data_IF_271114788260
#
_entry.id   IF_271114788260
#
_cell.length_a   1.000
_cell.length_b   1.000
_cell.length_c   1.000
_cell.angle_alpha   90.00
_cell.angle_beta   90.00
_cell.angle_gamma   90.00
#
_symmetry.space_group_name_H-M   'P 1'
#
loop_
_entity.id
_entity.type
_entity.pdbx_description
1 polymer ?
#
# COMPACT_ATOMS: atom_id res chain seq x y z
N UNK A 1 1.68 33.40 8.01
CA UNK A 1 2.36 31.94 8.14
C UNK A 1 1.26 31.43 7.78
N UNK A 2 -0.19 30.96 8.31
CA UNK A 2 -1.56 30.22 8.35
C UNK A 2 -2.63 30.73 6.63
N UNK A 3 -2.18 31.91 6.48
CA UNK A 3 -2.94 32.58 5.13
C UNK A 3 -1.79 31.66 3.97
N UNK A 4 -0.80 31.73 4.15
CA UNK A 4 0.27 31.30 3.05
C UNK A 4 -0.01 29.60 3.10
N UNK A 5 0.08 29.19 3.98
CA UNK A 5 -0.07 27.72 4.19
C UNK A 5 -1.14 26.93 4.35
N UNK A 6 -2.31 27.23 4.82
CA UNK A 6 -3.24 27.20 5.78
C UNK A 6 -4.47 27.39 5.10
N UNK A 7 -4.57 28.07 4.13
CA UNK A 7 -5.79 28.04 3.73
C UNK A 7 -6.32 26.98 2.33
N UNK A 8 -7.49 26.52 2.84
CA UNK A 8 -8.09 26.06 1.17
C UNK A 8 -8.78 26.85 0.54
N UNK A 9 -7.47 27.31 -0.47
CA UNK A 9 -8.28 28.22 -1.83
C UNK A 9 -9.40 28.14 -2.38
N UNK A 10 -9.67 29.05 -2.62
CA UNK A 10 -11.24 29.36 -2.95
C UNK A 10 -11.57 28.23 -4.27
N UNK A 11 -12.77 27.37 -3.84
CA UNK A 11 -12.86 26.67 -5.04
C UNK A 11 -14.49 26.33 -4.62
N UNK A 12 -15.68 25.84 -5.78
CA UNK A 12 -17.02 25.46 -5.52
C UNK A 12 -17.49 26.95 -6.66
N UNK A 13 -18.82 27.35 -5.65
CA UNK A 13 -19.10 28.50 -5.71
C UNK A 13 -18.32 29.82 -6.28
N UNK A 14 -16.93 29.89 -5.71
CA UNK A 14 -16.19 31.10 -6.20
C UNK A 14 -15.15 30.75 -6.77
N UNK A 15 -14.89 29.29 -7.31
CA UNK A 15 -14.02 28.92 -8.22
C UNK A 15 -14.52 27.30 -8.82
N UNK A 16 -15.25 27.31 -9.73
CA UNK A 16 -15.44 25.74 -10.41
C UNK A 16 -14.57 24.99 -10.80
N UNK A 17 -13.33 25.32 -11.07
CA UNK A 17 -11.90 24.91 -11.89
C UNK A 17 -11.28 23.89 -11.47
N UNK A 18 -11.50 24.18 -9.63
CA UNK A 18 -10.62 23.28 -9.09
C UNK A 18 -10.64 21.94 -8.90
N UNK A 19 -9.48 21.38 -9.24
CA UNK A 19 -9.36 20.18 -8.64
C UNK A 19 -10.23 19.13 -8.00
N UNK A 20 -10.85 20.17 -6.56
CA UNK A 20 -11.67 19.09 -5.69
C UNK A 20 -12.91 19.55 -6.17
N UNK A 21 -13.12 20.51 -6.85
CA UNK A 21 -14.88 19.87 -7.01
C UNK A 21 -15.16 19.41 -8.62
N UNK A 22 -13.81 19.09 -9.48
CA UNK A 22 -14.26 18.04 -10.55
C UNK A 22 -15.15 17.19 -10.53
N UNK A 23 -16.50 17.22 -11.21
CA UNK A 23 -17.42 16.90 -11.84
C UNK A 23 -18.40 16.44 -9.85
N UNK A 24 -17.84 17.61 -9.58
CA UNK A 24 -19.04 17.48 -8.16
C UNK A 24 -19.68 18.65 -8.11
N UNK A 25 -20.82 19.16 -7.26
CA UNK A 25 -21.13 19.92 -7.18
C UNK A 25 -20.88 21.49 -6.08
N UNK A 26 -20.02 20.45 -5.14
CA UNK A 26 -19.44 20.91 -3.82
C UNK A 26 -18.38 20.50 -4.08
N UNK A 27 -17.35 21.18 -2.93
CA UNK A 27 -15.69 20.66 -2.49
C UNK A 27 -15.99 19.25 -2.10
N UNK A 28 -14.80 18.23 -2.75
CA UNK A 28 -14.72 17.27 -2.09
C UNK A 28 -13.89 17.09 -0.78
N UNK A 29 -13.35 18.10 -0.33
CA UNK A 29 -13.00 18.36 0.84
C UNK A 29 -13.99 19.21 2.15
N UNK A 30 -14.97 19.63 1.59
CA UNK A 30 -16.25 20.07 2.25
C UNK A 30 -15.95 21.27 2.56
N UNK A 31 -15.32 22.49 1.99
CA UNK A 31 -15.29 23.35 2.32
C UNK A 31 -15.86 24.32 1.55
N UNK A 32 -16.41 25.74 1.98
CA UNK A 32 -15.85 26.09 3.08
C UNK A 32 -16.84 25.20 4.09
N UNK A 33 -16.24 25.18 5.59
CA UNK A 33 -16.62 24.48 6.13
C UNK A 33 -17.51 24.80 7.32
N UNK A 34 -18.52 24.44 8.15
CA UNK A 34 -19.82 25.26 9.00
C UNK A 34 -18.96 25.81 10.18
N UNK A 35 -19.51 26.57 10.51
CA UNK A 35 -19.08 26.92 12.16
C UNK A 35 -19.39 26.18 12.61
N UNK A 36 -18.67 26.19 14.20
CA UNK A 36 -18.94 25.27 15.22
C UNK A 36 -18.03 25.83 16.61
N UNK A 37 -19.07 26.26 17.82
CA UNK A 37 -18.21 26.63 18.67
C UNK A 37 -17.72 25.66 19.62
N UNK A 38 -17.66 24.23 19.53
CA UNK A 38 -17.19 23.50 20.47
C UNK A 38 -16.41 22.04 19.14
N UNK A 39 -15.61 21.81 19.53
CA UNK A 39 -14.74 20.09 18.62
C UNK A 39 -15.94 19.15 19.08
N UNK A 40 -16.50 18.30 18.39
CA UNK A 40 -17.30 17.83 18.34
C UNK A 40 -16.67 16.45 17.61
N UNK A 41 -17.21 14.85 17.96
CA UNK A 41 -17.02 13.58 17.45
C UNK A 41 -18.62 13.68 16.64
N UNK A 42 -17.78 13.66 14.87
CA UNK A 42 -18.33 13.66 14.26
C UNK A 42 -18.96 12.23 13.66
N UNK A 43 -20.35 12.43 12.97
CA UNK A 43 -20.86 10.57 12.60
C UNK A 43 -20.16 9.22 12.03
N UNK A 44 -18.87 9.75 11.00
CA UNK A 44 -17.84 9.40 10.41
C UNK A 44 -16.19 9.55 11.51
N UNK A 45 -16.74 9.39 12.70
CA UNK A 45 -15.81 9.06 13.22
C UNK A 45 -14.52 10.23 13.79
N UNK A 46 -14.76 11.00 12.36
CA UNK A 46 -13.36 12.68 12.45
C UNK A 46 -14.44 13.43 13.55
N UNK A 47 -13.19 14.19 13.95
CA UNK A 47 -13.58 15.32 14.78
C UNK A 47 -14.12 15.83 13.66
N UNK A 48 -15.49 17.16 14.09
CA UNK A 48 -15.26 18.40 13.60
C UNK A 48 -14.80 19.40 14.77
N UNK A 49 -13.96 19.91 13.97
CA UNK A 49 -13.27 20.91 15.00
C UNK A 49 -14.07 22.20 15.59
N UNK A 50 -13.89 22.93 16.11
CA UNK A 50 -14.60 24.12 16.93
C UNK A 50 -13.62 25.49 15.99
N UNK A 51 -14.71 25.90 14.89
CA UNK A 51 -14.29 27.04 13.95
C UNK A 51 -15.52 28.38 14.71
N UNK A 52 -15.15 28.80 15.26
CA UNK A 52 -16.31 30.11 15.95
C UNK A 52 -16.24 31.14 14.98
N UNK A 53 -17.54 31.67 14.78
CA UNK A 53 -17.46 33.32 13.72
C UNK A 53 -16.66 33.99 14.63
N UNK A 54 -15.65 35.14 14.06
CA UNK A 54 -14.90 35.98 15.16
C UNK A 54 -14.98 37.00 14.03
N UNK A 55 -15.81 36.75 12.59
CA UNK A 55 -15.73 38.14 11.67
C UNK A 55 -14.78 38.53 10.75
N UNK A 56 -13.62 37.79 11.03
CA UNK A 56 -12.23 38.14 10.39
C UNK A 56 -12.44 37.43 9.38
N UNK A 57 -12.11 37.80 7.86
CA UNK A 57 -11.75 37.92 6.48
C UNK A 57 -10.00 38.24 6.17
N UNK A 58 -9.81 37.67 4.98
CA UNK A 58 -8.65 37.83 4.87
C UNK A 58 -8.48 37.24 2.98
N UNK A 59 -7.33 38.16 2.07
CA UNK A 59 -8.15 38.30 0.96
C UNK A 59 -7.06 37.16 0.41
N UNK A 60 -7.37 35.88 -0.26
CA UNK A 60 -6.50 34.70 -0.93
C UNK A 60 -7.13 34.69 -2.07
N UNK A 61 -6.04 34.66 -3.29
CA UNK A 61 -6.40 34.61 -4.35
C UNK A 61 -7.50 35.53 -4.91
N UNK A 62 -7.54 36.68 -4.32
CA UNK A 62 -8.45 37.95 -4.77
C UNK A 62 -9.63 37.24 -4.08
N UNK A 63 -9.71 36.29 -3.23
CA UNK A 63 -11.54 36.72 -2.85
C UNK A 63 -11.32 36.17 -1.19
N UNK A 64 -12.43 37.18 -0.72
CA UNK A 64 -11.96 37.29 1.46
C UNK A 64 -12.35 35.51 1.44
N UNK A 65 -11.38 35.18 2.27
CA UNK A 65 -12.06 33.97 2.90
C UNK A 65 -11.99 34.23 4.48
N UNK A 66 -12.69 33.79 5.12
CA UNK A 66 -12.89 33.81 6.67
C UNK A 66 -12.07 32.26 6.97
N UNK A 67 -12.28 32.10 8.83
CA UNK A 67 -12.15 31.38 9.03
C UNK A 67 -12.16 29.86 8.62
N UNK A 68 -13.73 29.64 7.83
CA UNK A 68 -14.35 28.40 7.47
C UNK A 68 -13.15 27.58 6.40
N UNK A 69 -12.93 28.47 5.74
CA UNK A 69 -11.25 27.97 4.64
C UNK A 69 -10.31 27.75 5.44
N UNK A 70 -10.02 27.82 6.83
CA UNK A 70 -8.54 27.42 7.26
C UNK A 70 -8.40 25.88 7.57
N UNK A 71 -7.11 24.96 6.46
CA UNK A 71 -7.20 23.87 7.08
C UNK A 71 -6.55 23.52 8.42
N UNK A 72 -7.08 22.27 9.14
CA UNK A 72 -6.10 22.37 10.32
C UNK A 72 -4.78 21.79 10.51
N UNK A 73 -4.62 22.83 11.30
CA UNK A 73 -3.01 22.98 11.51
C UNK A 73 -3.16 22.89 13.12
N UNK A 74 -1.41 22.52 13.56
CA UNK A 74 -0.97 23.02 14.82
C UNK A 74 0.26 24.12 14.96
N UNK A 75 0.25 25.16 15.29
CA UNK A 75 0.83 26.43 15.12
C UNK A 75 2.27 26.12 15.44
N UNK A 76 2.79 25.56 16.47
CA UNK A 76 4.39 24.54 16.52
C UNK A 76 4.80 23.84 15.17
N UNK A 77 4.32 23.15 15.02
CA UNK A 77 4.54 22.36 13.36
C UNK A 77 4.41 23.02 12.24
N UNK A 78 3.79 23.83 12.32
CA UNK A 78 3.21 25.14 11.19
C UNK A 78 4.78 25.98 10.83
N UNK A 79 5.38 26.27 12.41
CA UNK A 79 6.36 27.39 12.24
C UNK A 79 7.47 26.80 12.32
N UNK A 80 7.64 25.09 12.60
CA UNK A 80 8.88 24.16 12.71
C UNK A 80 9.45 23.96 11.27
N UNK A 81 7.85 23.91 10.89
CA UNK A 81 8.32 23.31 8.96
C UNK A 81 8.11 24.42 7.84
N UNK A 82 7.62 25.10 8.26
CA UNK A 82 7.01 26.73 7.44
C UNK A 82 6.36 25.63 5.85
N UNK A 83 5.56 25.10 6.17
CA UNK A 83 4.98 24.26 4.90
C UNK A 83 3.47 23.34 5.22
N UNK A 84 2.79 23.56 3.95
CA UNK A 84 1.26 23.01 4.36
C UNK A 84 1.32 21.91 5.08
N UNK A 85 0.90 21.96 6.26
CA UNK A 85 0.60 20.18 7.43
C UNK A 85 -0.45 20.04 7.34
N UNK A 86 -1.13 18.87 7.07
CA UNK A 86 -2.59 18.91 7.60
C UNK A 86 -2.52 17.85 8.70
N UNK A 87 -2.91 18.09 10.15
CA UNK A 87 -2.64 17.66 11.10
C UNK A 87 -4.46 17.39 11.58
N UNK A 88 -4.41 16.06 11.81
CA UNK A 88 -5.82 15.41 12.31
C UNK A 88 -5.58 14.55 13.62
N UNK A 89 -6.81 14.93 14.58
CA UNK A 89 -6.85 13.97 15.89
C UNK A 89 -7.46 12.70 15.43
N UNK A 90 -6.81 11.53 15.59
CA UNK A 90 -6.87 9.91 15.66
C UNK A 90 -7.74 9.57 17.00
N UNK A 91 -8.99 10.00 17.02
CA UNK A 91 -9.33 9.60 18.32
C UNK A 91 -10.56 8.12 18.31
N UNK A 92 -10.70 8.00 17.26
CA UNK A 92 -11.82 6.53 16.93
C UNK A 92 -11.32 5.49 15.64
N UNK A 93 -11.52 4.33 16.43
CA UNK A 93 -10.93 3.23 15.35
C UNK A 93 -11.04 3.15 14.20
N UNK A 94 -12.13 3.62 13.27
CA UNK A 94 -12.20 3.98 11.96
C UNK A 94 -11.21 5.13 11.70
N UNK A 95 -10.42 6.18 12.52
CA UNK A 95 -9.36 6.78 12.17
C UNK A 95 -7.93 6.14 12.34
N UNK A 96 -8.15 5.23 13.42
CA UNK A 96 -6.90 4.15 13.48
C UNK A 96 -6.17 3.18 12.58
N UNK A 97 -7.75 2.38 12.23
CA UNK A 97 -7.80 1.69 10.84
C UNK A 97 -7.22 2.77 9.52
N UNK A 98 -7.98 3.97 9.52
CA UNK A 98 -6.91 4.35 8.67
C UNK A 98 -5.45 4.42 8.18
N UNK A 99 -5.27 5.50 9.54
CA UNK A 99 -3.46 5.28 9.90
C UNK A 99 -2.93 4.08 9.74
N UNK A 100 -3.39 2.60 10.13
CA UNK A 100 -2.65 1.19 9.69
C UNK A 100 -3.03 1.32 8.18
N UNK A 101 -3.86 1.92 7.71
CA UNK A 101 -4.13 1.13 6.19
C UNK A 101 -3.16 2.31 5.00
N UNK A 102 -2.87 3.48 5.95
CA UNK A 102 -1.33 4.02 5.07
C UNK A 102 0.40 3.43 5.57
N UNK A 103 0.13 3.22 6.91
CA UNK A 103 1.24 2.52 6.86
C UNK A 103 1.39 1.32 6.18
N UNK A 104 0.41 0.25 6.06
CA UNK A 104 0.49 -0.77 5.32
C UNK A 104 -0.27 -0.77 4.21
N UNK A 105 -0.23 -0.10 3.30
CA UNK A 105 -0.99 0.55 2.25
C UNK A 105 0.30 0.18 1.07
N UNK A 106 1.78 0.30 1.48
CA UNK A 106 2.28 -0.18 0.92
C UNK A 106 2.59 1.14 -0.39
N UNK A 107 3.85 1.33 -0.82
CA UNK A 107 4.12 2.87 -1.21
C UNK A 107 3.09 2.64 -3.28
N UNK A 108 2.18 3.88 -3.52
CA UNK A 108 1.80 4.18 -4.59
C UNK A 108 2.40 3.68 -5.40
N UNK A 109 1.94 2.84 -6.72
CA UNK A 109 2.18 2.23 -8.15
C UNK A 109 1.19 2.90 -9.42
N UNK A 110 1.43 3.27 -10.25
CA UNK A 110 0.21 3.75 -11.27
C UNK A 110 1.19 2.42 -11.97
N UNK A 111 -0.36 1.62 -12.60
CA UNK A 111 -0.03 0.60 -13.39
C UNK A 111 -0.78 0.93 -14.69
N UNK A 112 -0.36 1.35 -15.89
CA UNK A 112 -1.02 1.84 -17.11
C UNK A 112 -0.49 0.33 -17.70
N UNK A 113 -2.22 -0.08 -18.05
CA UNK A 113 -1.96 -0.97 -19.43
C UNK A 113 -2.78 -0.28 -20.32
N UNK A 114 -2.63 -0.18 -21.72
CA UNK A 114 -2.50 -0.08 -23.10
C UNK A 114 -3.40 -1.51 -23.33
N UNK A 115 -4.11 -1.94 -23.99
CA UNK A 115 -4.93 -2.90 -24.64
C UNK A 115 -5.29 -3.07 -25.62
N UNK A 116 -5.26 -3.43 -26.68
CA UNK A 116 -6.28 -3.45 -27.79
C UNK A 116 -6.97 -5.36 -27.60
N UNK A 117 -7.79 -5.47 -27.56
CA UNK A 117 -8.75 -6.64 -27.38
C UNK A 117 -8.31 -7.67 -27.96
N UNK A 118 -8.74 -8.98 -27.57
CA UNK A 118 -10.06 -9.81 -28.12
C UNK A 118 -9.48 -11.11 -27.39
N UNK A 119 -10.41 -11.86 -26.59
CA UNK A 119 -10.89 -13.32 -25.95
C UNK A 119 -10.06 -13.89 -25.88
N UNK A 120 -9.33 -14.86 -25.45
CA UNK A 120 -9.64 -15.61 -24.51
C UNK A 120 -9.60 -16.32 -22.77
N UNK A 121 -10.00 -16.86 -22.14
CA UNK A 121 -9.99 -16.86 -20.76
C UNK A 121 -8.68 -16.59 -19.81
N UNK A 122 -8.84 -14.30 -19.65
CA UNK A 122 -7.65 -14.17 -19.45
C UNK A 122 -7.11 -13.82 -18.11
N UNK A 123 -6.44 -15.28 -18.08
CA UNK A 123 -5.62 -15.44 -16.85
C UNK A 123 -4.55 -14.01 -16.71
N UNK A 124 -5.16 -13.18 -15.18
CA UNK A 124 -4.42 -12.30 -15.11
C UNK A 124 -3.02 -12.80 -14.28
N UNK A 125 -2.03 -13.13 -15.23
CA UNK A 125 -0.71 -13.44 -14.94
C UNK A 125 -0.08 -12.25 -13.94
N UNK A 126 -0.83 -11.34 -13.62
CA UNK A 126 -0.29 -10.03 -12.81
C UNK A 126 -0.85 -10.00 -11.76
N UNK A 127 -2.03 -10.39 -11.95
CA UNK A 127 -2.84 -10.81 -10.45
C UNK A 127 -1.79 -12.24 -9.85
N UNK A 128 -1.77 -12.93 -10.22
CA UNK A 128 -0.87 -14.47 -9.90
C UNK A 128 0.34 -13.61 -9.47
N UNK A 129 0.89 -12.73 -10.22
CA UNK A 129 2.60 -12.45 -10.13
C UNK A 129 2.47 -11.68 -8.94
N UNK A 130 1.69 -10.77 -8.19
CA UNK A 130 0.95 -10.64 -7.26
C UNK A 130 0.77 -11.56 -5.94
N UNK A 131 0.24 -12.06 -6.57
CA UNK A 131 -0.32 -13.34 -5.53
C UNK A 131 0.03 -14.58 -5.12
N UNK A 132 1.22 -14.90 -6.39
CA UNK A 132 2.56 -15.77 -6.04
C UNK A 132 3.70 -15.33 -4.85
N UNK A 133 3.97 -14.63 -4.74
CA UNK A 133 4.44 -14.32 -3.57
C UNK A 133 3.76 -13.82 -2.00
N UNK A 134 2.66 -15.20 -1.94
CA UNK A 134 2.29 -15.02 -0.77
C UNK A 134 3.22 -16.11 0.31
N UNK A 135 3.41 -15.63 1.50
CA UNK A 135 4.28 -16.31 2.24
C UNK A 135 2.96 -17.07 3.41
N UNK A 136 3.64 -18.27 2.92
CA UNK A 136 2.67 -19.28 3.60
C UNK A 136 3.68 -20.28 4.33
N UNK A 137 2.81 -21.23 5.47
CA UNK A 137 3.73 -22.30 5.83
C UNK A 137 4.15 -23.52 5.19
N UNK A 138 4.56 -24.60 5.73
CA UNK A 138 4.93 -25.72 4.89
C UNK A 138 3.48 -26.17 4.50
N UNK A 139 3.17 -26.25 3.24
CA UNK A 139 1.96 -27.36 2.71
C UNK A 139 0.39 -26.14 2.66
N UNK A 140 0.53 -24.77 3.38
CA UNK A 140 -0.32 -23.87 3.57
C UNK A 140 -0.14 -23.23 2.24
N UNK A 141 0.29 -23.27 0.85
CA UNK A 141 0.04 -22.33 -0.38
C UNK A 141 -0.86 -22.51 -0.61
N UNK A 142 -1.28 -21.39 -1.19
CA UNK A 142 -2.69 -21.32 -2.68
C UNK A 142 -2.28 -21.64 -3.21
N UNK A 143 -3.97 -22.80 -3.58
CA UNK A 143 -3.92 -23.37 -5.05
C UNK A 143 -4.96 -22.92 -5.71
N UNK A 144 -4.94 -22.33 -6.89
CA UNK A 144 -6.51 -21.84 -7.58
C UNK A 144 -6.53 -22.91 -8.32
N UNK A 145 -8.11 -22.93 -8.16
CA UNK A 145 -9.00 -24.04 -9.13
C UNK A 145 -10.17 -22.84 -9.89
N UNK A 146 -10.62 -24.22 -10.80
CA UNK A 146 -11.71 -23.35 -11.83
C UNK A 146 -12.97 -24.28 -10.66
N UNK A 147 -14.28 -23.26 -10.92
CA UNK A 147 -15.17 -23.96 -10.13
C UNK A 147 -15.68 -25.74 -10.85
N UNK A 148 -15.57 -25.96 -12.05
CA UNK A 148 -16.20 -27.13 -12.78
C UNK A 148 -15.07 -28.39 -12.39
N UNK A 149 -13.68 -27.68 -12.03
CA UNK A 149 -12.27 -28.73 -11.94
C UNK A 149 -12.28 -29.80 -11.06
N UNK A 150 -12.14 -31.41 -11.23
CA UNK A 150 -12.05 -31.75 -10.19
C UNK A 150 -10.63 -32.09 -9.01
N UNK A 151 -10.41 -32.35 -7.74
CA UNK A 151 -9.86 -31.98 -6.75
C UNK A 151 -8.17 -32.89 -7.73
N UNK A 152 -8.58 -33.83 -7.82
CA UNK A 152 -7.59 -34.79 -8.53
C UNK A 152 -6.87 -34.04 -9.79
N UNK A 153 -7.54 -33.35 -10.55
CA UNK A 153 -7.12 -32.76 -11.98
C UNK A 153 -6.14 -31.82 -11.09
N UNK A 154 -6.72 -30.62 -10.38
CA UNK A 154 -5.89 -29.69 -9.47
C UNK A 154 -5.02 -29.99 -8.91
N UNK A 155 -4.49 -31.68 -8.31
CA UNK A 155 -3.49 -32.11 -7.84
C UNK A 155 -2.43 -32.32 -8.94
N UNK A 156 -2.91 -33.01 -9.85
CA UNK A 156 -1.90 -33.83 -10.84
C UNK A 156 -1.24 -32.44 -11.65
N UNK A 157 -2.06 -31.11 -11.60
CA UNK A 157 -1.32 -29.92 -12.36
C UNK A 157 0.15 -29.90 -12.23
N UNK A 158 1.04 -29.85 -12.99
CA UNK A 158 2.48 -29.36 -12.93
C UNK A 158 2.58 -28.31 -12.51
N UNK A 159 3.52 -27.92 -11.14
CA UNK A 159 3.82 -26.51 -10.53
C UNK A 159 2.72 -26.55 -9.85
N UNK A 160 1.70 -27.38 -9.25
CA UNK A 160 0.66 -26.99 -8.29
C UNK A 160 1.28 -27.09 -6.93
N UNK A 161 2.32 -28.29 -6.79
CA UNK A 161 2.94 -27.58 -5.28
C UNK A 161 4.08 -27.28 -4.81
N UNK A 162 4.66 -26.11 -5.82
CA UNK A 162 5.52 -25.25 -5.88
C UNK A 162 5.01 -23.77 -5.18
N UNK A 163 5.42 -23.41 -4.62
CA UNK A 163 5.16 -21.46 -4.65
C UNK A 163 6.68 -20.52 -5.12
N UNK A 164 5.96 -19.48 -5.02
CA UNK A 164 7.58 -18.90 -5.27
C UNK A 164 9.05 -18.85 -4.53
N UNK A 165 8.43 -19.19 -3.10
CA UNK A 165 9.00 -19.42 -2.00
C UNK A 165 9.78 -20.65 -1.60
N UNK A 166 9.35 -22.08 -2.25
CA UNK A 166 9.89 -23.36 -2.51
C UNK A 166 10.65 -23.30 -3.74
N UNK A 167 10.52 -22.66 -4.63
CA UNK A 167 11.30 -22.17 -5.99
C UNK A 167 12.57 -21.98 -5.32
N UNK A 168 12.45 -20.35 -4.36
CA UNK A 168 13.80 -20.33 -3.86
C UNK A 168 14.85 -21.26 -3.15
N UNK A 169 13.87 -21.78 -2.50
CA UNK A 169 14.36 -23.15 -2.10
C UNK A 169 15.31 -24.27 -3.20
N UNK A 170 14.73 -23.94 -3.94
CA UNK A 170 15.28 -25.40 -5.12
C UNK A 170 16.57 -24.15 -5.61
N UNK A 171 16.27 -22.92 -6.11
CA UNK A 171 17.22 -22.51 -6.81
C UNK A 171 18.25 -22.47 -5.87
N UNK A 172 18.31 -22.21 -4.34
CA UNK A 172 19.41 -22.12 -3.49
C UNK A 172 20.21 -23.66 -3.25
N UNK A 173 19.42 -24.71 -3.95
CA UNK A 173 20.02 -26.39 -4.03
C UNK A 173 20.59 -25.98 -5.00
N UNK A 174 20.52 -25.81 -6.08
CA UNK A 174 20.97 -25.67 -8.11
C UNK A 174 21.71 -25.03 -7.45
N UNK A 175 22.07 -23.48 -7.07
CA UNK A 175 22.93 -22.45 -7.84
C UNK A 175 23.59 -22.29 -6.59
N UNK A 176 24.76 -22.39 -6.48
CA UNK A 176 25.53 -21.88 -5.35
C UNK A 176 25.67 -20.43 -4.88
N UNK A 177 25.36 -19.66 -6.19
CA UNK A 177 25.11 -18.22 -6.44
C UNK A 177 24.28 -17.41 -5.75
N UNK A 178 23.24 -18.72 -5.51
CA UNK A 178 21.69 -17.90 -4.99
C UNK A 178 22.24 -18.30 -3.72
N UNK A 179 22.68 -19.00 -2.63
CA UNK A 179 22.86 -18.73 -1.28
C UNK A 179 23.00 -17.73 -0.54
N UNK A 180 23.66 -17.03 -1.13
CA UNK A 180 24.26 -15.82 -0.67
C UNK A 180 22.98 -14.64 -0.67
N UNK A 181 21.78 -14.60 -1.31
CA UNK A 181 21.05 -13.37 -1.72
C UNK A 181 19.70 -13.99 -0.61
N UNK A 182 19.21 -13.00 -0.08
CA UNK A 182 17.98 -12.83 0.93
C UNK A 182 16.67 -13.09 -0.21
N UNK A 183 15.77 -13.68 0.04
CA UNK A 183 14.51 -13.93 -0.21
C UNK A 183 13.99 -12.64 -0.93
N UNK A 184 13.82 -11.53 -0.06
CA UNK A 184 13.49 -10.08 -0.54
C UNK A 184 14.07 -9.75 -1.78
N UNK A 185 15.61 -10.11 -2.01
CA UNK A 185 16.38 -9.09 -3.23
C UNK A 185 16.78 -10.39 -4.34
N UNK A 186 15.89 -12.03 -4.15
CA UNK A 186 16.04 -12.31 -5.17
C UNK A 186 15.85 -11.99 -6.47
N UNK A 187 14.31 -11.28 -6.71
CA UNK A 187 14.18 -10.43 -8.12
C UNK A 187 14.90 -9.32 -8.93
N UNK A 188 16.08 -8.96 -7.85
CA UNK A 188 16.90 -8.25 -8.25
C UNK A 188 17.71 -9.37 -9.43
N UNK A 189 18.12 -10.56 -8.98
CA UNK A 189 19.33 -10.95 -9.50
C UNK A 189 18.33 -12.08 -10.41
N UNK A 190 17.42 -12.67 -10.34
CA UNK A 190 16.76 -13.97 -11.10
C UNK A 190 15.13 -13.17 -11.54
N UNK A 191 14.99 -13.72 -12.34
CA UNK A 191 13.57 -13.52 -13.14
C UNK A 191 12.55 -14.76 -12.63
N UNK A 192 11.56 -14.39 -12.20
CA UNK A 192 10.65 -15.82 -12.02
C UNK A 192 9.59 -16.17 -13.63
N UNK A 193 9.83 -17.08 -14.12
CA UNK A 193 9.07 -17.88 -15.18
C UNK A 193 8.09 -18.81 -14.51
N UNK A 194 6.70 -18.21 -14.64
CA UNK A 194 6.51 -18.98 -13.55
C UNK A 194 6.50 -19.44 -12.00
N UNK A 195 6.52 -20.82 -11.65
CA UNK A 195 7.41 -21.19 -10.48
C UNK A 195 9.07 -21.34 -9.79
N UNK A 196 9.40 -21.03 -11.31
CA UNK A 196 10.57 -21.22 -11.36
C UNK A 196 11.71 -19.85 -11.37
N UNK A 197 12.99 -19.89 -10.75
CA UNK A 197 13.88 -19.00 -10.87
C UNK A 197 14.63 -19.03 -11.73
N UNK A 198 14.85 -18.33 -12.83
CA UNK A 198 15.72 -18.19 -13.82
C UNK A 198 17.62 -17.01 -13.34
N UNK A 199 18.18 -17.21 -13.67
CA UNK A 199 19.09 -16.08 -13.40
C UNK A 199 19.29 -15.28 -14.71
N UNK A 200 18.91 -13.61 -14.41
CA UNK A 200 18.85 -13.18 -15.24
C UNK A 200 19.94 -12.29 -16.01
N UNK A 201 19.56 -12.26 -16.66
CA UNK A 201 20.53 -11.78 -18.48
C UNK A 201 21.05 -10.54 -18.06
N UNK A 202 20.09 -9.28 -18.64
CA UNK A 202 20.61 -8.69 -18.14
C UNK A 202 20.11 -7.28 -17.12
N UNK A 203 20.95 -6.67 -16.53
CA UNK A 203 21.07 -5.86 -15.32
C UNK A 203 20.45 -4.39 -15.63
N UNK A 204 19.27 -4.61 -16.53
CA UNK A 204 19.07 -2.91 -16.86
C UNK A 204 17.95 -2.60 -16.40
N UNK A 205 17.39 -3.59 -15.75
CA UNK A 205 16.44 -3.22 -14.65
C UNK A 205 15.83 -3.38 -13.76
N UNK A 206 16.00 -2.38 -12.64
CA UNK A 206 16.01 -2.29 -11.39
C UNK A 206 14.79 -2.82 -10.85
N UNK A 207 14.69 -4.26 -10.41
CA UNK A 207 13.44 -4.84 -9.68
C UNK A 207 13.04 -5.06 -7.96
N UNK A 208 12.80 -4.49 -7.61
CA UNK A 208 12.97 -4.41 -6.03
C UNK A 208 11.74 -5.58 -5.74
N UNK A 209 11.97 -6.87 -5.07
CA UNK A 209 11.22 -7.69 -4.65
C UNK A 209 10.61 -6.86 -3.20
N UNK A 210 9.09 -7.44 -2.93
CA UNK A 210 8.75 -6.76 -1.94
C UNK A 210 7.58 -8.86 -1.11
N UNK A 211 8.43 -8.93 -0.54
CA UNK A 211 7.44 -9.66 0.69
C UNK A 211 5.87 -9.00 1.18
N UNK A 212 5.20 -9.90 0.94
CA UNK A 212 3.84 -9.68 1.78
C UNK A 212 3.93 -9.45 2.84
N UNK A 213 3.20 -8.06 3.61
CA UNK A 213 2.99 -7.71 4.96
C UNK A 213 2.49 -8.69 5.74
N UNK A 214 2.53 -9.01 6.91
CA UNK A 214 2.40 -9.97 7.75
C UNK A 214 1.93 -9.41 9.21
N UNK A 215 0.98 -9.02 9.70
CA UNK A 215 0.52 -8.52 11.30
C UNK A 215 1.27 -9.52 12.31
N UNK A 216 1.80 -9.02 13.57
CA UNK A 216 2.34 -9.94 14.48
C UNK A 216 1.24 -10.83 14.71
N UNK A 217 -0.14 -10.79 14.85
CA UNK A 217 -0.96 -11.42 15.36
C UNK A 217 -1.16 -12.71 14.29
N UNK A 218 -0.51 -12.54 12.95
CA UNK A 218 -0.31 -13.86 12.27
C UNK A 218 0.46 -15.38 12.75
N UNK A 219 1.33 -14.76 13.98
CA UNK A 219 2.08 -15.71 14.12
C UNK A 219 3.00 -16.25 13.99
N UNK A 220 2.92 -17.52 13.62
CA UNK A 220 3.99 -18.35 12.14
C UNK A 220 4.18 -17.27 11.40
N UNK A 221 3.13 -16.78 10.72
CA UNK A 221 3.46 -16.50 9.49
C UNK A 221 4.57 -14.98 9.26
N UNK A 222 3.96 -14.31 10.87
CA UNK A 222 4.95 -13.08 10.86
C UNK A 222 6.33 -13.43 11.45
N UNK A 223 6.53 -14.68 12.17
CA UNK A 223 8.10 -15.33 12.32
C UNK A 223 8.67 -15.49 10.93
N UNK A 224 8.01 -16.21 10.21
CA UNK A 224 8.65 -16.41 8.56
C UNK A 224 8.81 -15.78 8.00
N UNK A 225 8.23 -14.03 8.13
CA UNK A 225 8.40 -12.97 7.39
C UNK A 225 9.77 -12.61 7.62
N UNK A 226 9.85 -12.16 9.02
CA UNK A 226 11.45 -12.02 9.75
C UNK A 226 12.42 -12.74 9.37
N UNK A 227 11.95 -14.29 9.47
CA UNK A 227 13.09 -14.95 8.96
C UNK A 227 13.65 -14.84 7.49
N UNK A 228 12.85 -14.52 6.56
CA UNK A 228 13.25 -14.20 5.19
C UNK A 228 13.66 -12.74 4.78
N UNK A 229 14.03 -12.01 5.75
CA UNK A 229 14.41 -10.74 5.75
C UNK A 229 15.92 -10.78 5.99
N UNK A 230 16.51 -11.95 6.81
CA UNK A 230 17.59 -12.11 7.67
C UNK A 230 18.35 -13.42 7.26
N UNK A 231 17.84 -14.48 6.76
CA UNK A 231 18.45 -15.89 6.56
C UNK A 231 18.62 -15.33 5.01
N UNK A 232 19.89 -16.18 4.55
CA UNK A 232 20.09 -16.43 2.93
C UNK A 232 20.19 -17.95 2.59
N UNK A 233 20.18 -18.20 1.57
CA UNK A 233 20.35 -19.20 1.16
C UNK A 233 19.88 -20.80 1.84
N UNK A 234 18.69 -21.04 2.30
CA UNK A 234 17.80 -21.47 2.39
C UNK A 234 17.36 -22.77 2.08
N UNK A 235 17.16 -24.23 2.01
CA UNK A 235 17.05 -24.95 1.11
C UNK A 235 15.67 -25.54 1.51
N UNK A 236 15.09 -25.57 2.43
CA UNK A 236 14.03 -25.58 3.12
C UNK A 236 13.19 -24.75 4.36
N UNK A 237 12.10 -25.28 4.59
CA UNK A 237 11.22 -24.76 5.81
C UNK A 237 12.14 -24.67 7.17
N UNK A 238 12.97 -25.77 7.34
CA UNK A 238 13.37 -26.72 7.99
C UNK A 238 14.69 -25.18 8.67
N UNK A 239 15.40 -24.81 7.54
CA UNK A 239 16.92 -24.40 7.23
C UNK A 239 16.69 -23.15 7.67
N UNK A 240 15.29 -22.57 6.76
CA UNK A 240 14.68 -21.04 7.88
C UNK A 240 14.49 -21.11 9.09
N UNK A 241 14.58 -22.03 10.07
CA UNK A 241 14.32 -21.52 11.20
C UNK A 241 16.21 -21.64 11.75
N UNK A 242 16.74 -22.07 11.29
CA UNK A 242 18.29 -22.19 12.07
C UNK A 242 18.94 -21.23 11.18
N UNK A 243 19.79 -20.53 11.96
CA UNK A 243 20.75 -19.86 12.07
C UNK A 243 22.14 -20.26 12.50
N UNK A 244 23.20 -20.48 11.29
CA UNK A 244 24.65 -20.92 11.48
C UNK A 244 24.60 -22.71 11.63
N UNK A 245 23.29 -23.14 11.29
CA UNK A 245 22.97 -24.93 11.28
C UNK A 245 22.79 -25.24 12.97
#
# INVERSE_FOLDING_TARGET
MVIKHMMHGPCGALNKLCPCTKNRPSCKNNYPRPFNETTIQGKDSYPIYRRCNDGRTETVRNCELDNRWVVPYNPYLLRMFNCHINVEICASIKAIKYLFKYIYKGHDRASVSVTDKVDEVEIDEIKQYRDARWLHLPNKHMVSYHSMETIQNVIDREGTSRSMLTACFEANITYPKARGILYREFPEHWQSQGKFWQQRKRASVFQVGRIVSTHPAEGERYYLRVLLNHVTGATSFEDLRTVNG
#
